data_IF_730894496995
#
_entry.id   IF_730894496995
#
_cell.length_a   1.000
_cell.length_b   1.000
_cell.length_c   1.000
_cell.angle_alpha   90.00
_cell.angle_beta   90.00
_cell.angle_gamma   90.00
#
_symmetry.space_group_name_H-M   'P 1'
#
loop_
_entity.id
_entity.type
_entity.pdbx_description
1 polymer ?
#
# COMPACT_ATOMS: atom_id res chain seq x y z
N UNK A 1 -4.35 -11.02 52.80
CA UNK A 1 -3.89 -11.51 51.58
C UNK A 1 -3.30 -10.26 50.87
N UNK A 2 -2.68 -9.58 50.49
CA UNK A 2 -2.39 -8.71 49.29
C UNK A 2 -3.03 -8.61 48.14
N UNK A 3 -3.32 -7.98 48.01
CA UNK A 3 -4.48 -7.18 46.57
C UNK A 3 -3.53 -7.57 45.31
N UNK A 4 -3.61 -8.71 44.34
CA UNK A 4 -2.96 -8.12 43.53
C UNK A 4 -3.58 -6.91 42.84
N UNK A 5 -2.83 -5.98 42.61
CA UNK A 5 -3.25 -5.27 41.77
C UNK A 5 -3.55 -5.88 40.21
N UNK A 6 -4.49 -5.81 39.69
CA UNK A 6 -5.04 -6.25 38.48
C UNK A 6 -4.02 -4.87 37.32
N UNK A 7 -3.22 -6.21 36.80
CA UNK A 7 -2.23 -5.63 35.47
C UNK A 7 -3.60 -4.93 34.86
N UNK A 8 -2.60 -3.56 34.58
CA UNK A 8 -3.74 -3.08 33.21
C UNK A 8 -3.32 -3.19 31.85
N UNK A 9 -3.98 -4.03 31.28
CA UNK A 9 -3.67 -4.05 30.06
C UNK A 9 -4.36 -3.32 28.59
N UNK A 10 -3.11 -2.22 28.76
CA UNK A 10 -2.77 -0.56 28.39
C UNK A 10 -2.95 -1.09 26.53
N UNK A 11 -2.80 0.57 25.93
CA UNK A 11 -2.55 0.50 24.22
C UNK A 11 -1.34 -0.76 23.75
N UNK A 12 0.04 -0.40 24.90
CA UNK A 12 1.06 -1.04 24.33
C UNK A 12 1.33 -2.50 24.29
N UNK A 13 0.93 -2.91 25.04
CA UNK A 13 0.81 -4.49 25.36
C UNK A 13 -1.02 -5.62 24.52
N UNK A 14 -1.50 -4.41 24.44
CA UNK A 14 -2.84 -4.52 23.37
C UNK A 14 -2.23 -4.96 21.74
N UNK A 15 -1.66 -3.47 21.87
CA UNK A 15 -1.44 -3.43 20.09
C UNK A 15 -0.25 -5.08 20.06
N UNK A 16 0.77 -4.87 20.95
CA UNK A 16 1.58 -6.19 21.01
C UNK A 16 1.05 -7.41 20.64
N UNK A 17 -0.15 -8.06 21.21
CA UNK A 17 -0.88 -8.74 21.27
C UNK A 17 -1.18 -9.07 19.48
N UNK A 18 -1.87 -8.01 19.43
CA UNK A 18 -2.45 -8.01 18.10
C UNK A 18 -1.71 -8.01 17.14
N UNK A 19 -0.25 -7.94 17.23
CA UNK A 19 0.48 -8.32 16.24
C UNK A 19 0.99 -9.41 15.93
N UNK A 20 1.22 -9.95 17.15
CA UNK A 20 1.30 -11.64 17.20
C UNK A 20 0.17 -12.16 16.63
N UNK A 21 -0.78 -12.01 16.89
CA UNK A 21 -1.99 -13.01 16.13
C UNK A 21 -2.07 -12.40 14.70
N UNK A 22 -1.77 -11.33 14.40
CA UNK A 22 -1.57 -10.60 12.66
C UNK A 22 -0.48 -11.34 12.17
N UNK A 23 0.45 -12.23 13.30
CA UNK A 23 1.75 -13.17 12.74
C UNK A 23 1.26 -14.45 12.55
N UNK A 24 0.34 -14.39 13.22
CA UNK A 24 0.11 -16.11 13.32
C UNK A 24 -0.90 -16.26 12.16
N UNK A 25 -1.50 -15.49 11.69
CA UNK A 25 -2.51 -15.80 10.64
C UNK A 25 -1.69 -15.30 9.25
N UNK A 26 -0.60 -14.87 9.37
CA UNK A 26 0.70 -15.11 7.79
C UNK A 26 0.18 -14.05 7.46
N UNK A 27 0.13 -12.61 7.99
CA UNK A 27 -0.40 -11.81 7.08
C UNK A 27 1.10 -10.59 6.66
N UNK A 28 1.04 -10.40 5.90
CA UNK A 28 2.33 -9.21 5.38
C UNK A 28 2.92 -8.59 6.39
N UNK A 29 4.23 -8.55 6.32
CA UNK A 29 4.78 -7.87 6.94
C UNK A 29 4.37 -6.18 6.42
N UNK A 30 3.97 -5.42 5.67
CA UNK A 30 3.64 -4.29 5.22
C UNK A 30 1.93 -4.06 5.15
N UNK A 31 1.61 -4.61 5.68
CA UNK A 31 0.02 -5.00 6.21
C UNK A 31 -0.03 -5.19 7.64
N UNK A 32 0.83 -5.15 8.31
CA UNK A 32 0.98 -5.36 9.88
C UNK A 32 1.74 -3.52 10.46
N UNK A 33 2.67 -3.22 9.58
CA UNK A 33 3.38 -2.05 9.83
C UNK A 33 2.44 -1.01 9.34
N UNK A 34 1.15 -1.40 8.37
CA UNK A 34 0.22 -0.41 8.20
C UNK A 34 -0.56 -0.40 9.61
N UNK A 35 -1.37 -1.45 10.27
CA UNK A 35 -1.71 -1.69 11.37
C UNK A 35 -1.57 -1.21 12.89
N UNK A 36 0.09 -1.60 13.07
CA UNK A 36 1.02 -1.30 13.41
C UNK A 36 1.09 0.47 14.00
N UNK A 37 1.04 1.26 12.75
CA UNK A 37 1.43 2.74 12.67
C UNK A 37 0.23 3.26 12.79
N UNK A 38 -1.06 2.64 12.73
CA UNK A 38 -2.24 3.03 12.78
C UNK A 38 -2.68 3.46 14.29
N UNK A 39 -2.66 2.30 15.01
CA UNK A 39 -2.94 1.65 15.89
C UNK A 39 -1.98 2.79 16.85
N UNK A 40 -0.47 2.93 16.95
CA UNK A 40 0.05 3.67 17.79
C UNK A 40 -0.06 4.64 17.22
N UNK A 41 -0.57 5.99 16.89
CA UNK A 41 -0.92 7.00 16.42
C UNK A 41 -2.82 7.01 17.49
N UNK A 42 -3.53 6.14 17.04
CA UNK A 42 -4.57 6.24 17.59
C UNK A 42 -4.53 6.01 19.00
N UNK A 43 -3.70 5.39 19.47
CA UNK A 43 -3.32 4.94 21.21
C UNK A 43 -2.45 6.60 21.73
N UNK A 44 -2.12 7.28 21.08
CA UNK A 44 -0.88 8.18 21.57
C UNK A 44 -2.15 9.64 21.77
N UNK A 45 -3.05 9.23 20.46
CA UNK A 45 -4.14 10.79 20.33
C UNK A 45 -5.27 10.59 21.52
N UNK A 46 -5.49 8.93 21.77
CA UNK A 46 -6.25 9.08 22.83
C UNK A 46 -5.69 9.37 24.19
N UNK A 47 -4.22 9.62 24.81
CA UNK A 47 -3.45 9.74 25.18
C UNK A 47 -3.21 10.96 25.66
N UNK A 48 -3.04 11.35 24.80
CA UNK A 48 -2.67 13.38 24.85
C UNK A 48 -4.11 13.84 24.79
N UNK A 49 -5.02 13.86 24.41
CA UNK A 49 -5.91 14.71 24.00
C UNK A 49 -7.42 14.15 24.91
N UNK A 50 -7.51 12.31 25.34
CA UNK A 50 -8.54 11.98 25.64
C UNK A 50 -7.86 11.32 27.60
N UNK A 51 -6.74 11.30 27.74
CA UNK A 51 -6.36 10.85 28.92
C UNK A 51 -6.67 9.26 29.08
N UNK A 52 -6.80 8.51 27.76
CA UNK A 52 -7.23 7.03 27.62
C UNK A 52 -5.98 6.29 27.45
N UNK A 53 -5.65 5.33 28.34
CA UNK A 53 -4.82 4.57 28.09
C UNK A 53 -4.99 3.23 28.02
N UNK A 54 -6.03 2.69 28.32
CA UNK A 54 -6.74 1.08 28.30
C UNK A 54 -7.81 0.95 26.84
N UNK A 55 -7.59 0.58 26.06
CA UNK A 55 -8.51 -0.16 24.96
C UNK A 55 -9.94 -0.12 25.34
N UNK A 56 -10.34 -0.72 26.33
CA UNK A 56 -11.91 -1.29 27.29
C UNK A 56 -11.99 0.20 27.60
N UNK A 57 -11.86 1.57 27.64
CA UNK A 57 -12.40 2.75 27.69
C UNK A 57 -12.89 3.05 26.22
N UNK A 58 -12.36 2.99 25.20
CA UNK A 58 -12.67 3.23 23.80
C UNK A 58 -13.98 3.61 23.82
N UNK A 59 -14.74 4.51 23.22
CA UNK A 59 -15.86 4.57 23.25
C UNK A 59 -16.18 4.96 21.72
N UNK A 60 -17.67 5.11 21.10
CA UNK A 60 -17.53 5.24 19.57
C UNK A 60 -17.38 6.61 19.25
N UNK A 61 -17.49 7.76 20.56
CA UNK A 61 -17.68 9.02 20.53
C UNK A 61 -15.57 9.08 20.33
N UNK A 62 -15.09 8.22 20.92
CA UNK A 62 -13.45 8.76 20.71
C UNK A 62 -13.03 8.77 19.43
N UNK A 63 -13.48 7.41 18.72
CA UNK A 63 -13.08 6.94 17.47
C UNK A 63 -13.17 7.86 16.12
N UNK A 64 -14.53 8.81 16.40
CA UNK A 64 -15.24 9.79 15.67
C UNK A 64 -14.61 10.97 15.14
N UNK A 65 -14.05 11.59 17.11
CA UNK A 65 -13.58 12.44 17.26
C UNK A 65 -12.07 12.31 16.71
N UNK A 66 -11.37 11.18 16.92
CA UNK A 66 -9.92 10.61 16.31
C UNK A 66 -10.05 11.11 14.91
N UNK A 67 -11.21 10.72 14.08
CA UNK A 67 -11.37 10.75 12.33
C UNK A 67 -11.16 12.13 12.16
N UNK A 68 -12.02 12.93 13.10
CA UNK A 68 -12.10 14.49 12.60
C UNK A 68 -10.79 15.19 13.09
N UNK A 69 -10.00 14.92 14.19
CA UNK A 69 -8.82 15.16 14.03
C UNK A 69 -7.43 15.47 13.50
N UNK A 70 -7.67 13.68 12.59
CA UNK A 70 -6.89 13.47 11.90
C UNK A 70 -7.24 14.34 10.59
N UNK A 71 -8.61 14.41 10.35
CA UNK A 71 -8.65 15.61 9.42
C UNK A 71 -8.35 16.80 9.32
N UNK A 72 -8.53 17.34 10.28
CA UNK A 72 -8.10 18.95 10.44
C UNK A 72 -6.59 19.11 10.60
N UNK A 73 -6.16 18.61 11.46
CA UNK A 73 -4.69 18.61 12.06
C UNK A 73 -3.90 18.80 10.77
N UNK A 74 -4.26 17.86 9.57
CA UNK A 74 -3.67 17.71 8.17
C UNK A 74 -2.39 16.69 8.01
N UNK A 75 -1.51 16.43 7.22
CA UNK A 75 -0.81 15.65 6.97
C UNK A 75 0.86 16.12 7.37
N UNK A 76 1.41 14.62 8.36
CA UNK A 76 2.49 14.30 8.59
C UNK A 76 2.78 15.45 9.98
N UNK A 77 1.26 16.36 10.98
CA UNK A 77 1.61 17.38 11.76
C UNK A 77 1.56 16.53 12.84
N UNK A 78 0.83 15.27 12.95
CA UNK A 78 0.98 14.64 14.14
C UNK A 78 1.51 12.94 14.17
N UNK A 79 2.56 13.05 15.12
CA UNK A 79 3.37 11.64 14.61
C UNK A 79 3.07 10.78 16.25
N UNK A 80 3.15 9.45 16.01
CA UNK A 80 3.23 8.52 17.29
C UNK A 80 4.22 8.40 18.15
N UNK A 81 5.69 8.32 17.33
CA UNK A 81 6.84 8.93 18.21
C UNK A 81 8.20 10.08 18.18
N UNK A 82 7.63 11.03 18.51
CA UNK A 82 8.82 11.97 18.55
C UNK A 82 10.45 11.49 18.01
N UNK A 83 10.87 10.46 18.19
CA UNK A 83 12.15 10.42 17.88
C UNK A 83 12.19 9.91 16.10
N UNK A 84 10.87 9.52 15.47
CA UNK A 84 10.86 9.39 14.16
C UNK A 84 10.79 10.83 13.22
N UNK A 85 10.76 11.97 13.40
CA UNK A 85 10.79 13.64 13.16
C UNK A 85 12.54 13.43 13.15
N UNK A 86 13.10 13.02 13.51
CA UNK A 86 14.92 13.23 13.55
C UNK A 86 15.44 12.33 11.78
N UNK A 87 14.29 11.58 12.04
CA UNK A 87 15.11 10.86 10.36
C UNK A 87 13.64 10.80 9.29
N UNK A 88 12.73 11.23 9.42
CA UNK A 88 11.62 11.04 8.64
C UNK A 88 11.58 12.95 8.09
N UNK A 89 12.35 13.99 8.68
CA UNK A 89 11.86 15.23 8.87
C UNK A 89 10.71 15.61 7.73
N UNK A 90 9.74 15.49 8.34
CA UNK A 90 8.37 15.55 7.61
C UNK A 90 8.22 16.91 7.34
N UNK A 91 8.50 17.78 7.91
CA UNK A 91 8.49 19.56 7.75
C UNK A 91 9.25 19.67 6.33
N UNK A 92 9.78 18.88 5.91
CA UNK A 92 10.58 19.33 4.56
C UNK A 92 9.85 18.39 3.49
N UNK A 93 8.82 17.95 3.69
CA UNK A 93 7.85 17.43 2.57
C UNK A 93 6.45 18.84 2.11
N UNK A 94 6.60 18.55 0.72
CA UNK A 94 5.45 19.85 0.25
C UNK A 94 4.44 19.23 0.57
N UNK A 95 4.00 18.29 0.99
CA UNK A 95 2.99 18.06 1.44
C UNK A 95 2.15 18.10 2.92
N UNK A 96 3.43 18.30 3.85
CA UNK A 96 3.25 18.81 4.97
C UNK A 96 2.18 19.63 5.46
N UNK A 97 1.11 19.48 6.66
CA UNK A 97 -0.16 20.19 6.84
C UNK A 97 -1.36 19.96 6.08
N UNK A 98 -1.17 19.51 4.78
CA UNK A 98 -2.19 19.53 3.80
C UNK A 98 -2.99 18.68 4.35
N UNK A 99 -4.58 18.72 3.93
CA UNK A 99 -5.75 18.09 4.48
C UNK A 99 -5.16 16.42 4.00
N UNK A 100 -5.79 15.67 4.98
CA UNK A 100 -5.63 13.87 4.94
C UNK A 100 -7.03 14.25 4.08
N UNK A 101 -6.79 13.04 2.91
CA UNK A 101 -7.55 12.45 2.00
C UNK A 101 -8.54 11.55 3.09
N UNK A 102 -10.00 11.64 2.19
CA UNK A 102 -10.89 10.83 3.10
C UNK A 102 -10.62 9.58 3.01
N UNK A 103 -9.72 8.96 1.76
CA UNK A 103 -9.31 7.58 1.42
C UNK A 103 -8.38 7.07 2.91
N UNK A 104 -7.36 7.89 2.93
CA UNK A 104 -6.50 7.86 4.01
C UNK A 104 -7.53 7.51 5.70
N UNK A 105 -8.31 8.61 6.07
CA UNK A 105 -8.98 8.61 7.02
C UNK A 105 -9.76 7.04 7.01
N UNK A 106 -10.43 7.13 6.08
CA UNK A 106 -11.24 5.61 6.27
C UNK A 106 -10.01 4.62 6.05
N UNK A 107 -8.85 4.57 5.94
CA UNK A 107 -7.63 3.44 5.77
C UNK A 107 -7.61 3.40 7.06
N UNK A 108 -7.23 4.59 8.36
CA UNK A 108 -7.11 4.40 9.47
C UNK A 108 -8.31 3.70 10.02
N UNK A 109 -9.30 4.01 9.70
CA UNK A 109 -10.72 3.60 10.42
C UNK A 109 -10.96 2.02 10.38
N UNK A 110 -10.40 1.51 8.92
CA UNK A 110 -10.92 0.32 8.56
C UNK A 110 -9.20 -1.06 9.19
N UNK A 111 -7.93 0.47 9.72
CA UNK A 111 -7.41 -0.97 10.93
C UNK A 111 -7.75 -0.52 11.80
N UNK A 112 -8.27 0.31 12.74
CA UNK A 112 -9.15 0.56 13.79
C UNK A 112 -10.63 -0.34 14.05
N UNK A 113 -10.65 -1.15 13.09
CA UNK A 113 -12.08 -1.88 12.64
C UNK A 113 -11.62 -3.18 12.84
N UNK A 114 -10.46 -3.79 12.18
CA UNK A 114 -10.07 -4.98 12.55
C UNK A 114 -9.24 -5.03 14.01
N UNK A 115 -8.71 -4.28 14.49
CA UNK A 115 -8.11 -4.21 15.54
C UNK A 115 -9.23 -4.63 16.65
N UNK A 116 -10.39 -3.22 16.63
CA UNK A 116 -11.84 -3.67 17.89
C UNK A 116 -12.20 -5.15 17.73
N UNK A 117 -12.46 -5.47 16.25
CA UNK A 117 -13.21 -6.44 16.13
C UNK A 117 -11.98 -7.62 16.97
N UNK A 118 -11.04 -7.59 16.81
CA UNK A 118 -10.06 -8.70 16.94
C UNK A 118 -10.14 -8.75 18.82
N UNK A 119 -10.16 -7.52 19.50
CA UNK A 119 -10.15 -7.08 20.76
C UNK A 119 -11.59 -8.08 21.29
N UNK A 120 -12.80 -7.79 20.58
CA UNK A 120 -14.30 -7.95 20.65
C UNK A 120 -14.15 -9.77 20.51
N UNK A 121 -13.47 -10.36 19.35
CA UNK A 121 -13.21 -11.89 19.33
C UNK A 121 -12.90 -12.68 20.14
N UNK A 122 -11.14 -11.73 20.86
CA UNK A 122 -10.46 -12.45 22.26
C UNK A 122 -11.26 -11.83 22.95
N UNK A 123 -12.49 -11.58 23.60
CA UNK A 123 -12.58 -11.35 24.95
C UNK A 123 -12.49 -10.26 25.77
N UNK A 124 -11.60 -9.42 24.99
CA UNK A 124 -11.02 -8.45 25.99
C UNK A 124 -12.00 -7.41 26.73
N UNK A 125 -12.70 -7.02 24.90
CA UNK A 125 -13.61 -6.34 25.15
C UNK A 125 -15.55 -6.39 25.00
N UNK A 126 -16.14 -6.27 26.23
CA UNK A 126 -17.14 -6.70 25.85
C UNK A 126 -18.50 -6.84 24.32
N UNK A 127 -17.98 -5.05 24.11
CA UNK A 127 -18.41 -4.31 23.09
C UNK A 127 -17.88 -3.79 21.84
N UNK A 128 -17.68 -4.02 20.62
CA UNK A 128 -16.96 -3.55 19.91
C UNK A 128 -17.42 -2.00 19.65
N UNK A 129 -16.73 -1.07 19.36
CA UNK A 129 -17.08 0.45 19.80
C UNK A 129 -17.10 0.93 17.89
N UNK A 130 -16.82 -0.25 17.19
CA UNK A 130 -16.58 0.47 15.72
C UNK A 130 -18.15 0.03 14.98
N UNK A 131 -18.59 -1.14 15.36
CA UNK A 131 -19.66 -1.22 14.69
C UNK A 131 -20.49 -0.03 13.86
N UNK A 132 -20.89 0.61 14.58
CA UNK A 132 -22.00 1.76 13.99
C UNK A 132 -20.80 2.66 13.37
N UNK A 133 -19.49 2.70 12.74
CA UNK A 133 -18.95 3.90 12.50
C UNK A 133 -19.26 3.39 10.92
N UNK A 134 -20.19 4.21 9.98
CA UNK A 134 -19.89 4.47 8.72
C UNK A 134 -18.78 4.97 7.79
N UNK A 135 -18.02 4.53 6.73
CA UNK A 135 -16.86 5.01 6.03
C UNK A 135 -17.14 6.33 5.33
N UNK A 136 -16.75 7.17 5.46
CA UNK A 136 -16.42 9.18 4.50
C UNK A 136 -16.85 8.06 3.29
N UNK A 137 -17.60 9.06 2.91
CA UNK A 137 -18.01 8.61 0.76
C UNK A 137 -16.85 9.57 0.56
N UNK A 138 -16.23 8.66 -0.50
CA UNK A 138 -15.38 9.09 -1.37
C UNK A 138 -15.44 8.65 -2.70
N UNK A 139 -15.24 9.89 -3.65
CA UNK A 139 -15.30 9.21 -4.96
C UNK A 139 -13.99 8.56 -5.59
N UNK A 140 -13.92 7.53 -5.97
CA UNK A 140 -12.92 6.81 -6.67
C UNK A 140 -12.32 7.98 -7.83
N UNK A 141 -11.53 8.43 -8.01
CA UNK A 141 -11.29 9.48 -9.27
C UNK A 141 -10.71 8.02 -10.20
N UNK A 142 -10.85 8.05 -11.03
CA UNK A 142 -10.40 7.16 -12.38
C UNK A 142 -9.06 7.63 -12.72
N UNK A 143 -7.71 6.37 -12.74
CA UNK A 143 -6.51 6.88 -13.09
C UNK A 143 -6.67 7.56 -14.60
N UNK A 144 -5.74 8.61 -14.58
CA UNK A 144 -5.42 9.16 -16.46
C UNK A 144 -4.99 8.23 -17.00
N UNK A 145 -5.37 8.13 -18.16
CA UNK A 145 -4.83 7.18 -19.13
C UNK A 145 -3.32 7.82 -19.62
N UNK A 146 -2.65 6.57 -19.79
CA UNK A 146 -1.19 7.16 -21.05
C UNK A 146 -1.44 7.24 -22.41
N UNK A 147 -1.19 8.19 -23.36
CA UNK A 147 -1.22 7.68 -24.09
C UNK A 147 -0.13 7.04 -24.97
N UNK A 148 -0.24 6.50 -26.10
CA UNK A 148 0.97 5.65 -27.02
C UNK A 148 2.00 6.85 -27.35
N UNK A 149 1.99 8.21 -27.40
CA UNK A 149 3.01 9.59 -27.76
C UNK A 149 3.94 9.31 -26.44
N UNK A 150 3.37 9.34 -25.55
CA UNK A 150 3.85 9.71 -24.14
C UNK A 150 4.67 8.66 -23.62
N UNK A 151 3.39 7.39 -24.11
CA UNK A 151 4.60 6.01 -23.84
C UNK A 151 5.92 5.70 -24.25
N UNK A 152 5.60 6.05 -25.62
CA UNK A 152 6.54 5.76 -26.89
C UNK A 152 8.06 7.26 -26.44
N UNK A 153 7.83 8.46 -25.96
CA UNK A 153 8.72 9.42 -25.37
C UNK A 153 9.35 8.71 -24.47
N UNK A 154 8.37 7.99 -23.36
CA UNK A 154 9.06 7.77 -22.45
C UNK A 154 10.09 6.69 -22.43
N UNK A 155 10.09 5.62 -23.01
CA UNK A 155 11.05 4.62 -23.64
C UNK A 155 11.95 4.93 -24.13
N UNK A 156 11.56 6.09 -25.41
CA UNK A 156 12.70 6.54 -26.40
C UNK A 156 13.69 7.70 -25.20
N UNK A 157 13.22 7.70 -23.79
CA UNK A 157 14.09 8.58 -23.26
C UNK A 157 15.18 7.91 -22.75
N UNK A 158 15.15 6.43 -22.40
CA UNK A 158 16.07 5.49 -21.84
C UNK A 158 17.72 4.99 -22.50
N UNK A 159 18.54 5.06 -21.98
CA UNK A 159 19.78 4.97 -22.40
C UNK A 159 20.22 3.49 -22.57
N UNK A 160 20.08 2.85 -23.35
CA UNK A 160 20.07 1.52 -23.30
C UNK A 160 21.78 0.93 -23.16
N UNK A 161 22.42 1.60 -23.28
CA UNK A 161 24.17 1.24 -23.16
C UNK A 161 24.29 1.33 -21.23
N UNK A 162 23.38 2.26 -20.75
CA UNK A 162 23.86 1.69 -19.09
C UNK A 162 22.98 0.81 -18.76
N UNK A 163 23.51 -0.33 -17.71
CA UNK A 163 22.60 -1.51 -17.52
C UNK A 163 21.25 -1.25 -16.71
N UNK A 164 21.35 -0.31 -15.89
CA UNK A 164 20.02 0.49 -15.11
C UNK A 164 19.33 1.00 -15.84
N UNK A 165 19.44 1.32 -16.86
CA UNK A 165 18.15 1.67 -17.76
C UNK A 165 18.00 0.86 -18.90
N UNK A 166 18.08 0.18 -19.40
CA UNK A 166 18.28 -1.36 -20.07
C UNK A 166 17.48 -2.13 -18.95
N UNK A 167 17.83 -2.37 -17.99
CA UNK A 167 16.50 -2.89 -17.20
C UNK A 167 15.55 -2.33 -17.06
N UNK A 168 15.35 -0.99 -16.80
CA UNK A 168 14.51 -0.52 -16.72
C UNK A 168 13.08 -0.43 -17.91
N UNK A 169 13.65 -0.72 -18.91
CA UNK A 169 13.40 -0.23 -20.46
C UNK A 169 12.64 -1.99 -20.34
N UNK A 170 13.08 -2.86 -20.22
CA UNK A 170 13.22 -4.54 -19.78
C UNK A 170 11.59 -4.66 -18.88
N UNK A 171 12.06 -4.18 -18.08
CA UNK A 171 11.15 -3.95 -16.65
C UNK A 171 9.31 -3.21 -17.36
N UNK A 172 9.72 -2.31 -18.26
CA UNK A 172 8.76 -1.49 -18.63
C UNK A 172 7.51 -2.23 -19.80
N UNK A 173 8.73 -2.99 -20.62
CA UNK A 173 7.89 -3.78 -21.68
C UNK A 173 7.65 -5.18 -20.92
N UNK A 174 7.85 -5.79 -20.11
CA UNK A 174 7.35 -6.69 -19.65
C UNK A 174 6.21 -6.63 -18.92
N UNK A 175 6.02 -5.37 -18.42
CA UNK A 175 4.73 -4.54 -17.64
C UNK A 175 3.52 -4.50 -18.48
N UNK A 176 3.98 -3.92 -19.93
CA UNK A 176 3.06 -3.72 -20.88
C UNK A 176 2.56 -4.94 -21.84
N UNK A 177 3.79 -5.68 -21.88
CA UNK A 177 3.24 -7.11 -22.75
C UNK A 177 2.31 -8.10 -21.72
N UNK A 178 2.45 -8.09 -20.54
CA UNK A 178 1.99 -9.33 -19.67
C UNK A 178 1.01 -8.87 -18.77
N UNK A 179 0.92 -8.06 -18.58
CA UNK A 179 0.28 -7.17 -17.55
C UNK A 179 0.02 -7.43 -15.94
N UNK A 180 1.46 -7.31 -15.35
CA UNK A 180 1.77 -8.37 -14.10
C UNK A 180 1.81 -6.97 -13.33
N UNK A 181 1.31 -7.34 -11.88
CA UNK A 181 1.54 -6.00 -10.90
C UNK A 181 3.19 -6.16 -11.01
N UNK A 182 3.64 -4.57 -10.59
CA UNK A 182 5.39 -4.52 -10.24
C UNK A 182 5.84 -5.62 -9.43
N UNK A 183 5.29 -5.85 -7.97
CA UNK A 183 6.01 -6.96 -7.45
C UNK A 183 6.09 -7.81 -7.68
N UNK A 184 5.50 -8.04 -8.34
CA UNK A 184 5.48 -9.82 -9.30
C UNK A 184 6.63 -9.86 -9.86
N UNK A 185 6.36 -8.87 -11.02
CA UNK A 185 7.68 -8.26 -11.89
C UNK A 185 9.21 -8.28 -11.28
N UNK A 186 8.78 -7.69 -10.30
CA UNK A 186 10.55 -7.14 -9.54
C UNK A 186 11.03 -8.25 -8.68
N UNK A 187 9.96 -9.72 -8.30
CA UNK A 187 10.19 -10.72 -7.54
C UNK A 187 10.73 -11.84 -8.26
N UNK A 188 10.40 -12.27 -9.89
CA UNK A 188 10.66 -12.98 -10.70
C UNK A 188 12.05 -13.88 -9.93
N UNK A 189 12.48 -14.69 -10.78
CA UNK A 189 13.17 -15.22 -10.85
C UNK A 189 13.49 -16.28 -12.25
N UNK A 190 14.62 -16.59 -12.50
CA UNK A 190 15.31 -17.30 -13.91
C UNK A 190 14.64 -18.33 -14.05
N UNK A 191 13.89 -19.19 -12.74
CA UNK A 191 13.40 -20.45 -12.36
C UNK A 191 11.54 -20.21 -13.22
N UNK A 192 11.03 -18.95 -12.95
CA UNK A 192 9.64 -18.64 -13.68
C UNK A 192 9.52 -18.50 -14.77
N UNK A 193 11.01 -18.45 -15.55
CA UNK A 193 10.96 -17.95 -16.72
C UNK A 193 10.90 -19.49 -18.00
N UNK A 194 9.84 -19.75 -18.76
CA UNK A 194 9.99 -20.84 -19.33
C UNK A 194 9.83 -20.24 -20.89
N UNK A 195 11.22 -20.40 -21.29
CA UNK A 195 11.31 -19.59 -22.52
C UNK A 195 10.66 -20.12 -24.02
N UNK A 196 11.05 -21.67 -23.81
CA UNK A 196 10.24 -22.68 -24.81
C UNK A 196 8.82 -22.42 -24.89
N UNK A 197 8.18 -22.11 -23.61
CA UNK A 197 6.41 -22.24 -23.95
C UNK A 197 6.37 -20.14 -23.94
N UNK A 198 6.94 -19.50 -24.11
CA UNK A 198 7.02 -17.99 -24.07
C UNK A 198 6.35 -17.63 -22.99
N UNK A 199 6.16 -17.85 -21.50
CA UNK A 199 5.34 -17.56 -20.32
C UNK A 199 6.24 -18.11 -19.44
N UNK A 200 5.69 -17.10 -18.69
CA UNK A 200 6.08 -17.06 -17.45
C UNK A 200 5.24 -17.39 -16.05
N UNK A 201 5.83 -18.48 -15.23
CA UNK A 201 5.02 -19.09 -13.90
C UNK A 201 5.48 -17.70 -12.68
N UNK A 202 3.95 -17.29 -12.04
CA UNK A 202 3.87 -16.18 -11.13
C UNK A 202 3.81 -17.35 -9.61
N UNK A 203 4.73 -17.57 -9.36
CA UNK A 203 4.85 -18.49 -7.94
C UNK A 203 3.57 -17.41 -6.86
N UNK A 204 2.68 -18.25 -5.94
CA UNK A 204 1.61 -17.90 -4.89
C UNK A 204 2.20 -17.07 -3.88
N UNK A 205 3.76 -17.05 -3.50
CA UNK A 205 4.37 -16.49 -2.76
C UNK A 205 4.50 -14.55 -3.33
N UNK A 206 4.82 -14.63 -4.52
CA UNK A 206 4.59 -13.27 -5.19
C UNK A 206 3.47 -13.07 -5.41
N UNK A 207 2.66 -13.46 -5.40
CA UNK A 207 0.90 -13.30 -5.98
C UNK A 207 0.78 -12.50 -4.75
N UNK A 208 -0.23 -11.20 -4.97
CA UNK A 208 -1.47 -10.53 -4.04
C UNK A 208 -2.27 -11.88 -4.22
N UNK A 209 -2.64 -12.12 -2.96
CA UNK A 209 -3.63 -13.49 -2.65
C UNK A 209 -3.44 -14.78 -2.71
N UNK A 210 -2.18 -15.18 -3.19
CA UNK A 210 -1.28 -16.46 -2.80
C UNK A 210 -2.40 -17.11 -4.14
N UNK A 211 -2.03 -16.75 -5.03
CA UNK A 211 -2.59 -17.85 -6.46
C UNK A 211 -1.89 -17.89 -7.43
N UNK A 212 -1.31 -18.85 -7.99
CA UNK A 212 -0.67 -19.10 -8.55
C UNK A 212 -1.34 -18.55 -9.79
N UNK A 213 -0.32 -18.64 -11.25
CA UNK A 213 -0.93 -18.36 -12.96
C UNK A 213 0.05 -18.41 -13.40
N UNK A 214 -0.06 -18.85 -14.90
CA UNK A 214 0.73 -18.42 -16.21
C UNK A 214 0.66 -17.02 -16.40
N UNK A 215 1.40 -16.37 -16.93
CA UNK A 215 1.48 -15.16 -17.88
C UNK A 215 2.24 -15.42 -19.37
N UNK A 216 2.11 -14.79 -20.25
CA UNK A 216 2.30 -15.35 -21.76
C UNK A 216 3.12 -13.76 -22.12
N UNK A 217 4.25 -14.51 -22.77
CA UNK A 217 5.08 -12.96 -23.11
C UNK A 217 4.58 -12.57 -24.27
N UNK A 218 4.51 -11.85 -25.42
CA UNK A 218 4.72 -11.30 -26.80
C UNK A 218 6.41 -11.72 -27.08
N UNK A 219 6.83 -11.89 -28.37
CA UNK A 219 8.12 -12.68 -28.93
C UNK A 219 9.19 -11.30 -28.74
N UNK A 220 9.01 -9.99 -28.04
CA UNK A 220 10.03 -9.13 -28.04
C UNK A 220 10.75 -8.69 -26.91
N UNK A 221 10.92 -9.73 -25.95
CA UNK A 221 11.56 -9.34 -24.32
C UNK A 221 12.62 -10.29 -23.90
N UNK A 222 13.87 -10.32 -23.34
CA UNK A 222 14.86 -11.22 -23.16
C UNK A 222 14.54 -10.72 -21.47
N UNK A 223 15.97 -11.49 -20.82
CA UNK A 223 15.90 -11.76 -18.95
C UNK A 223 16.17 -10.51 -18.17
N UNK A 224 16.22 -10.90 -17.25
CA UNK A 224 15.60 -9.63 -15.90
C UNK A 224 16.51 -9.92 -14.57
N UNK A 225 16.83 -9.05 -13.85
CA UNK A 225 17.42 -8.44 -12.65
C UNK A 225 17.12 -7.12 -11.89
N UNK A 226 16.72 -7.02 -11.36
CA UNK A 226 15.94 -5.75 -10.66
C UNK A 226 16.26 -4.97 -8.98
N UNK A 227 16.31 -3.81 -8.97
CA UNK A 227 16.36 -2.95 -7.98
C UNK A 227 16.19 -1.29 -8.19
N UNK A 228 15.31 -0.89 -7.35
CA UNK A 228 15.22 0.84 -7.64
C UNK A 228 14.21 1.37 -9.04
N UNK A 229 13.27 0.34 -9.20
CA UNK A 229 12.39 1.13 -10.45
C UNK A 229 11.58 2.12 -10.84
N UNK A 230 10.65 2.67 -9.45
CA UNK A 230 9.87 3.26 -9.38
C UNK A 230 10.37 4.58 -9.12
N UNK A 231 11.28 5.01 -8.68
CA UNK A 231 12.32 6.38 -8.86
C UNK A 231 12.70 6.33 -9.94
N UNK A 232 13.62 5.78 -10.57
CA UNK A 232 13.46 6.31 -12.26
C UNK A 232 12.57 6.17 -13.06
N UNK A 233 11.67 5.88 -12.57
CA UNK A 233 10.30 5.97 -13.86
C UNK A 233 10.16 7.03 -13.48
N UNK A 234 9.99 8.09 -12.73
CA UNK A 234 9.65 9.35 -12.38
C UNK A 234 11.10 10.77 -13.19
N UNK A 235 11.96 10.01 -13.11
CA UNK A 235 12.85 10.83 -13.93
C UNK A 235 12.61 10.49 -15.29
N UNK A 236 12.23 9.46 -15.88
CA UNK A 236 12.30 9.25 -17.21
C UNK A 236 11.37 10.03 -17.42
N UNK A 237 9.89 10.38 -16.75
CA UNK A 237 8.92 11.06 -17.04
C UNK A 237 9.38 12.53 -16.80
N UNK A 238 10.42 12.91 -16.40
CA UNK A 238 10.80 14.06 -16.92
C UNK A 238 11.91 14.25 -17.78
N UNK A 239 12.47 13.36 -18.14
CA UNK A 239 13.27 13.77 -19.33
C UNK A 239 12.21 13.56 -20.59
N UNK A 240 11.48 12.80 -20.62
CA UNK A 240 10.56 12.44 -22.07
C UNK A 240 9.46 13.74 -21.71
N UNK A 241 9.76 14.89 -20.88
CA UNK A 241 9.11 16.28 -20.39
C UNK A 241 7.33 15.60 -20.88
N UNK A 242 6.84 14.05 -20.38
CA UNK A 242 5.69 14.05 -19.41
C UNK A 242 5.05 14.82 -18.99
N UNK A 243 3.91 15.63 -19.20
CA UNK A 243 3.24 16.67 -17.94
C UNK A 243 2.85 16.30 -16.59
N UNK A 244 2.28 14.36 -16.79
CA UNK A 244 1.73 13.78 -15.81
C UNK A 244 2.60 13.19 -15.08
N UNK A 245 2.53 12.41 -13.90
CA UNK A 245 3.44 11.41 -13.47
C UNK A 245 2.76 10.06 -13.80
N UNK A 246 3.48 9.47 -14.79
CA UNK A 246 3.29 7.85 -15.11
C UNK A 246 3.25 6.65 -13.90
N UNK A 247 2.32 6.19 -14.10
CA UNK A 247 2.76 5.08 -12.17
C UNK A 247 2.66 3.31 -13.32
N UNK A 248 3.02 2.63 -12.70
CA UNK A 248 3.40 0.96 -13.24
C UNK A 248 1.87 0.77 -13.25
N UNK A 249 1.07 1.06 -12.37
CA UNK A 249 -0.40 0.69 -12.07
C UNK A 249 -0.86 1.27 -13.71
N UNK A 250 -0.40 2.27 -13.97
CA UNK A 250 -1.39 2.94 -15.32
C UNK A 250 -0.94 2.37 -16.72
N UNK A 251 -0.11 1.46 -16.46
CA UNK A 251 1.15 1.07 -17.41
C UNK A 251 0.35 -0.26 -17.51
N UNK A 252 0.00 -1.12 -16.50
CA UNK A 252 -0.31 -2.28 -16.47
C UNK A 252 -2.10 -2.48 -16.62
N UNK A 253 -2.85 -0.83 -16.27
CA UNK A 253 -3.86 -0.67 -16.66
C UNK A 253 -4.47 -0.48 -18.30
N UNK A 254 -3.26 0.27 -19.11
CA UNK A 254 -2.98 0.36 -20.41
C UNK A 254 -3.52 -0.31 -21.50
N UNK A 255 -3.23 -1.52 -21.35
CA UNK A 255 -3.05 -3.55 -21.47
C UNK A 255 -4.22 -3.57 -21.81
N UNK A 256 -5.04 -3.71 -20.78
CA UNK A 256 -6.54 -4.41 -20.66
C UNK A 256 -7.10 -3.41 -21.30
N UNK A 257 -7.69 -1.93 -21.77
CA UNK A 257 -7.87 -1.29 -22.56
C UNK A 257 -7.22 -1.95 -24.01
N UNK A 258 -6.16 -1.76 -24.60
CA UNK A 258 -5.24 -1.67 -25.63
C UNK A 258 -5.23 -3.00 -26.36
N UNK A 259 -5.90 -4.50 -25.54
CA UNK A 259 -6.06 -5.56 -25.52
C UNK A 259 -7.90 -5.52 -26.21
N UNK A 260 -8.64 -4.94 -25.22
CA UNK A 260 -10.30 -4.46 -26.07
C UNK A 260 -10.47 -3.32 -26.78
N UNK A 261 -9.60 -2.40 -27.43
CA UNK A 261 -9.77 -1.56 -28.09
C UNK A 261 -8.79 -2.00 -29.37
N UNK A 262 -8.34 -2.90 -29.32
CA UNK A 262 -8.11 -4.19 -30.63
C UNK A 262 -9.18 -5.33 -31.14
N UNK A 263 -9.99 -5.21 -30.24
CA UNK A 263 -10.88 -6.01 -30.13
C UNK A 263 -10.88 -7.48 -29.84
N UNK A 264 -10.17 -7.15 -28.44
CA UNK A 264 -10.10 -8.47 -27.91
C UNK A 264 -11.30 -9.02 -27.19
N UNK A 265 -11.61 -10.21 -27.06
CA UNK A 265 -12.81 -10.35 -25.96
C UNK A 265 -13.09 -10.75 -24.86
N UNK A 266 -13.43 -10.48 -23.38
CA UNK A 266 -13.10 -10.40 -22.41
C UNK A 266 -14.30 -11.45 -22.04
N UNK A 267 -15.05 -11.97 -23.01
CA UNK A 267 -16.05 -13.51 -22.51
C UNK A 267 -15.33 -14.94 -23.51
N UNK A 268 -14.39 -14.88 -23.55
CA UNK A 268 -13.28 -15.89 -24.29
C UNK A 268 -12.34 -16.57 -23.94
#
# INVERSE_FOLDING_TARGET
MPRLKKRIYDFDESINDFMIYCTNKDLTKKTMKSYEGTLKLFAKYLADEVNIFTPKDVTTKHIKDYLEFTKTKGKYSYVADVNSLKCNNPSARGDFGKQVSMYTVNNYLRNIKVYFTWLYDSEVIKKNPTVQIRPYKHSRKPKSEIKDVDFNKLIKSLDLTSFAEYRDYVILQLLMDTGMRIGETLNLKMEDVIIDKKSIFIPPEIAKGRKDRYVFISTRGSNFNVMNFEKNLKKYCIRARIAESITCHQIRNNIARRFLLSGGDILY
#
